data_IF_488337334391
#
_entry.id   IF_488337334391
#
_cell.length_a   1.000
_cell.length_b   1.000
_cell.length_c   1.000
_cell.angle_alpha   90.00
_cell.angle_beta   90.00
_cell.angle_gamma   90.00
#
_symmetry.space_group_name_H-M   'P 1'
#
loop_
_entity.id
_entity.type
_entity.pdbx_description
1 polymer ?
#
# COMPACT_ATOMS: atom_id res chain seq x y z
N UNK A 1 8.25 -5.82 13.17
CA UNK A 1 6.42 -4.95 13.34
C UNK A 1 6.46 -4.29 12.19
N UNK A 2 7.33 -3.69 12.14
CA UNK A 2 7.18 -2.07 10.84
C UNK A 2 7.18 -2.78 9.60
N UNK A 3 7.69 -4.06 9.01
CA UNK A 3 7.59 -4.36 7.77
C UNK A 3 6.17 -4.29 7.32
N UNK A 4 4.74 -4.94 8.14
CA UNK A 4 4.08 -4.95 7.41
C UNK A 4 3.16 -3.67 6.86
N UNK A 5 3.54 -2.87 7.92
CA UNK A 5 2.93 -1.31 7.60
C UNK A 5 3.65 -0.80 6.59
N UNK A 6 4.76 -0.57 6.07
CA UNK A 6 5.03 -0.22 5.01
C UNK A 6 4.55 -1.23 3.78
N UNK A 7 4.30 -2.61 3.16
CA UNK A 7 3.75 -2.91 2.73
C UNK A 7 2.64 -2.39 2.47
N UNK A 8 1.28 -2.19 3.49
CA UNK A 8 0.21 -1.89 3.80
C UNK A 8 0.14 -0.40 2.75
N UNK A 9 1.58 0.52 3.77
CA UNK A 9 1.35 2.04 2.65
C UNK A 9 1.94 1.82 1.47
N UNK A 10 2.97 0.82 0.89
CA UNK A 10 3.12 0.73 -0.45
C UNK A 10 1.56 0.69 -1.33
N UNK A 11 0.81 -0.02 -0.85
CA UNK A 11 -0.36 0.05 -1.52
C UNK A 11 -1.39 0.63 -1.66
N UNK A 12 -1.25 1.92 -0.80
CA UNK A 12 -2.03 2.84 -1.08
C UNK A 12 -1.58 3.74 -2.34
N UNK A 13 -2.93 4.50 -2.86
CA UNK A 13 -2.68 5.24 -4.25
C UNK A 13 -2.08 6.04 -3.71
N UNK A 14 -1.21 7.09 -4.55
CA UNK A 14 -0.69 8.54 -4.51
C UNK A 14 -1.64 9.38 -3.57
N UNK A 15 -2.51 9.95 -3.51
CA UNK A 15 -3.58 10.46 -2.89
C UNK A 15 -3.65 10.27 -1.33
N UNK A 16 -3.59 8.45 -1.28
CA UNK A 16 -3.77 7.80 0.61
C UNK A 16 -2.46 8.13 0.89
N UNK A 17 -1.44 7.89 0.06
CA UNK A 17 0.14 8.05 0.76
C UNK A 17 0.77 9.35 1.37
N UNK A 18 0.38 10.61 0.44
CA UNK A 18 0.47 11.65 0.81
C UNK A 18 -0.73 11.89 2.08
N UNK A 19 -1.76 11.67 2.34
CA UNK A 19 -2.45 11.65 3.44
C UNK A 19 -1.97 11.23 4.55
N UNK A 20 -1.53 9.66 4.41
CA UNK A 20 -0.64 9.28 5.39
C UNK A 20 0.40 9.78 5.67
N UNK A 21 1.12 9.87 5.22
CA UNK A 21 2.68 11.00 5.60
C UNK A 21 2.21 12.28 5.85
N UNK A 22 0.89 13.16 5.75
CA UNK A 22 0.68 14.12 6.14
C UNK A 22 -0.32 13.90 7.89
N UNK A 23 -0.91 12.71 7.96
CA UNK A 23 -1.39 11.74 9.43
C UNK A 23 -0.24 12.09 10.37
N UNK A 24 0.79 11.17 10.22
CA UNK A 24 1.85 11.25 10.42
C UNK A 24 3.27 12.14 10.94
N UNK A 25 3.32 13.21 10.16
CA UNK A 25 3.00 14.88 10.23
C UNK A 25 2.42 15.91 11.18
N UNK A 26 0.81 15.60 11.12
CA UNK A 26 0.00 15.64 11.99
C UNK A 26 -0.09 15.11 13.84
N UNK A 27 0.45 13.84 14.46
CA UNK A 27 0.66 13.21 14.86
C UNK A 27 1.73 13.46 15.82
N UNK A 28 2.91 13.89 14.59
CA UNK A 28 4.21 14.53 15.82
C UNK A 28 3.81 15.81 16.13
N UNK A 29 3.49 17.09 15.08
CA UNK A 29 3.38 18.22 15.74
C UNK A 29 2.40 18.33 16.98
N UNK A 30 1.30 17.40 16.96
CA UNK A 30 0.99 17.29 18.52
C UNK A 30 1.19 16.84 19.51
N UNK A 31 2.43 15.73 19.24
CA UNK A 31 2.92 15.01 20.39
C UNK A 31 2.46 13.95 20.56
N UNK A 32 1.56 13.37 19.76
CA UNK A 32 0.89 12.04 19.76
C UNK A 32 1.79 10.61 19.71
N UNK A 33 1.67 9.57 20.62
CA UNK A 33 2.16 8.22 20.06
C UNK A 33 2.17 7.96 19.29
N UNK A 34 1.09 7.99 18.99
CA UNK A 34 0.17 6.96 17.32
C UNK A 34 -0.67 7.86 16.39
N UNK A 35 -0.01 7.09 15.48
CA UNK A 35 -0.78 8.13 14.12
C UNK A 35 -2.49 7.43 14.40
N UNK A 36 -3.35 7.97 14.52
CA UNK A 36 -4.75 7.02 14.33
C UNK A 36 -5.75 7.71 13.07
N UNK A 37 -6.82 7.10 12.98
CA UNK A 37 -7.46 7.07 11.53
C UNK A 37 -7.86 8.15 11.67
N UNK A 38 -8.14 9.14 12.86
CA UNK A 38 -9.19 10.53 13.01
C UNK A 38 -8.00 11.20 12.13
N UNK A 39 -6.38 11.49 12.33
CA UNK A 39 -5.47 11.74 11.96
C UNK A 39 -5.36 11.74 9.83
N UNK A 40 -5.81 10.10 9.89
CA UNK A 40 -6.11 10.16 8.38
C UNK A 40 -7.01 11.01 7.51
N UNK A 41 -8.09 10.97 8.50
CA UNK A 41 -9.20 11.54 7.99
C UNK A 41 -8.99 12.98 7.78
N UNK A 42 -8.48 13.71 8.57
CA UNK A 42 -8.22 15.12 8.42
C UNK A 42 -6.99 15.23 7.47
N UNK A 43 -6.11 14.67 7.14
CA UNK A 43 -5.18 14.56 5.79
C UNK A 43 -5.81 14.51 5.07
N UNK A 44 -7.05 13.06 4.81
CA UNK A 44 -7.83 13.24 3.30
C UNK A 44 -8.82 14.86 3.25
N UNK A 45 -9.10 15.33 4.31
CA UNK A 45 -10.54 16.26 3.91
C UNK A 45 -10.07 17.52 3.27
N UNK A 46 -8.27 17.74 3.98
CA UNK A 46 -7.05 18.88 3.22
C UNK A 46 -6.59 18.25 2.20
N UNK A 47 -7.07 17.07 1.47
CA UNK A 47 -6.68 17.08 -0.03
C UNK A 47 -7.44 17.34 -0.62
N UNK A 48 -7.37 17.98 -1.70
CA UNK A 48 -8.34 18.77 -2.72
C UNK A 48 -8.07 17.31 -3.98
N UNK A 49 -9.74 17.16 -4.30
CA UNK A 49 -9.69 15.99 -5.71
C UNK A 49 -9.98 14.38 -5.61
N UNK A 50 -9.78 14.31 -3.91
CA UNK A 50 -10.00 12.88 -3.04
C UNK A 50 -11.23 11.98 -3.36
N UNK A 51 -11.37 10.59 -3.89
CA UNK A 51 -12.54 10.69 -3.45
C UNK A 51 -13.66 10.69 -2.52
N UNK A 52 -13.09 10.36 -1.07
CA UNK A 52 -13.62 10.97 0.22
C UNK A 52 -13.70 12.34 0.00
N UNK A 53 -13.08 13.50 -0.66
CA UNK A 53 -13.86 14.72 -0.31
C UNK A 53 -14.81 14.62 -1.37
N UNK A 54 -15.00 14.09 -2.64
CA UNK A 54 -16.35 14.19 -3.67
C UNK A 54 -17.24 13.43 -2.96
N UNK A 55 -17.17 12.23 -1.96
CA UNK A 55 -18.37 11.38 -1.40
C UNK A 55 -19.13 12.70 -0.32
N UNK A 56 -18.18 12.96 0.26
CA UNK A 56 -18.85 14.06 1.14
C UNK A 56 -19.10 15.39 0.57
N UNK A 57 -19.14 15.30 -0.57
CA UNK A 57 -19.90 16.66 -1.12
C UNK A 57 -20.97 15.49 -1.51
N UNK A 58 -21.15 14.79 -2.63
CA UNK A 58 -22.12 14.22 -2.53
C UNK A 58 -22.90 14.17 -1.45
N UNK A 59 -22.55 13.30 -0.60
CA UNK A 59 -23.37 13.04 0.31
C UNK A 59 -23.88 14.14 1.78
N UNK A 60 -23.74 15.68 1.15
CA UNK A 60 -24.00 16.80 1.34
C UNK A 60 -23.04 16.54 3.36
N UNK A 61 -22.13 15.93 3.20
CA UNK A 61 -21.12 16.46 4.76
C UNK A 61 -21.13 17.30 4.88
N UNK A 62 -20.77 17.74 5.97
CA UNK A 62 -20.55 19.38 6.28
C UNK A 62 -18.85 19.10 6.37
N UNK A 63 -18.14 19.23 5.68
CA UNK A 63 -16.67 18.93 5.64
C UNK A 63 -15.89 20.30 7.16
N UNK A 64 -16.77 20.96 7.38
CA UNK A 64 -16.18 22.40 8.19
C UNK A 64 -16.49 21.71 9.76
N UNK A 65 -17.56 20.97 10.05
CA UNK A 65 -18.59 20.15 10.91
C UNK A 65 -17.39 19.02 11.10
N UNK A 66 -17.19 18.03 10.21
CA UNK A 66 -16.04 17.22 9.95
C UNK A 66 -15.03 17.30 10.98
N UNK A 67 -14.44 18.06 10.04
CA UNK A 67 -12.71 19.14 10.44
C UNK A 67 -12.75 18.92 12.02
N UNK A 68 -14.13 20.11 12.72
CA UNK A 68 -14.00 20.30 14.03
C UNK A 68 -13.87 18.71 14.58
N UNK A 69 -14.90 18.20 14.73
CA UNK A 69 -15.25 17.19 15.31
C UNK A 69 -14.33 16.31 15.39
N UNK A 70 -13.52 15.60 14.30
CA UNK A 70 -12.23 14.93 14.15
C UNK A 70 -11.16 15.75 15.20
N UNK A 71 -10.88 17.41 14.95
CA UNK A 71 -9.99 17.88 16.31
C UNK A 71 -10.56 17.72 17.43
N UNK A 72 -11.53 17.52 17.83
CA UNK A 72 -11.95 17.54 19.00
C UNK A 72 -11.44 16.20 19.73
N UNK A 73 -11.93 15.41 18.58
CA UNK A 73 -11.17 13.47 18.95
C UNK A 73 -9.81 13.95 19.40
N UNK A 74 -9.17 14.11 18.12
CA UNK A 74 -7.73 14.06 18.11
C UNK A 74 -7.07 14.96 19.95
N UNK A 75 -7.55 16.06 20.64
CA UNK A 75 -7.67 16.79 21.48
C UNK A 75 -7.83 16.14 23.13
N UNK A 76 -8.26 15.06 22.60
CA UNK A 76 -8.83 13.65 23.76
C UNK A 76 -7.40 13.00 23.90
N UNK A 77 -6.52 12.86 22.77
CA UNK A 77 -5.77 12.01 23.03
C UNK A 77 -4.32 12.16 23.87
N UNK A 78 -3.31 11.25 24.47
CA UNK A 78 -2.67 11.62 25.11
C UNK A 78 -1.75 12.37 24.36
N UNK A 79 -0.71 13.84 24.93
CA UNK A 79 0.12 14.24 23.82
C UNK A 79 1.60 14.65 25.04
N UNK A 80 2.08 15.49 24.27
CA UNK A 80 3.39 15.19 24.93
C UNK A 80 4.83 14.33 24.94
N UNK A 81 4.70 13.33 23.70
CA UNK A 81 5.88 12.30 23.00
C UNK A 81 6.58 12.99 22.08
N UNK A 82 7.87 13.04 22.36
CA UNK A 82 8.71 13.45 21.81
C UNK A 82 9.39 12.17 20.74
N UNK A 83 9.36 11.28 21.01
CA UNK A 83 9.59 10.09 19.55
C UNK A 83 8.64 10.25 18.28
N UNK A 84 8.77 9.79 17.16
CA UNK A 84 8.79 9.45 15.80
C UNK A 84 7.09 8.53 16.27
N UNK A 85 5.71 8.83 15.62
CA UNK A 85 4.66 8.24 16.13
C UNK A 85 4.44 7.15 15.38
N UNK A 86 4.38 5.68 15.92
CA UNK A 86 4.00 4.08 15.30
C UNK A 86 2.73 4.20 14.81
N UNK A 87 2.22 3.63 13.97
CA UNK A 87 0.74 3.58 13.17
C UNK A 87 -0.15 2.50 14.36
N UNK A 88 -1.18 2.93 14.86
CA UNK A 88 -1.83 2.47 15.40
C UNK A 88 -2.41 1.20 15.25
N UNK A 89 -3.00 0.33 15.50
CA UNK A 89 -3.46 -0.59 15.22
C UNK A 89 -4.79 -0.88 14.81
N UNK A 90 -5.44 -0.03 15.07
CA UNK A 90 -6.52 0.93 14.07
C UNK A 90 -6.65 0.68 12.82
N UNK A 91 -5.70 2.01 12.50
CA UNK A 91 -5.10 2.19 11.11
C UNK A 91 -4.63 1.49 10.34
N UNK A 92 -3.73 0.46 10.94
CA UNK A 92 -3.33 -1.00 10.24
C UNK A 92 -4.28 -1.65 9.66
N UNK A 93 -5.11 -1.86 10.64
CA UNK A 93 -6.44 -2.80 10.51
C UNK A 93 -7.64 -2.39 9.32
N UNK A 94 -7.49 -1.01 9.44
CA UNK A 94 -7.97 0.24 8.13
C UNK A 94 -7.67 -0.14 6.46
N UNK A 95 -6.09 0.08 6.90
CA UNK A 95 -5.53 0.20 5.46
C UNK A 95 -5.61 -1.53 4.96
N UNK A 96 -5.45 -3.14 6.10
CA UNK A 96 -5.87 -4.36 5.67
C UNK A 96 -7.28 -4.54 4.72
N UNK A 97 -8.36 -3.77 5.57
CA UNK A 97 -9.65 -4.08 5.25
C UNK A 97 -9.92 -2.84 3.91
N UNK A 98 -9.00 -2.16 3.73
CA UNK A 98 -9.10 -1.12 2.43
C UNK A 98 -8.82 -2.05 1.68
N UNK A 99 -7.49 -2.98 1.57
CA UNK A 99 -6.74 -3.37 0.55
C UNK A 99 -7.85 -5.30 0.41
N UNK A 100 -8.00 -5.28 0.85
CA UNK A 100 -9.61 -6.61 0.66
C UNK A 100 -10.06 -6.13 -0.20
N UNK A 101 -10.65 -4.68 0.05
CA UNK A 101 -11.63 -3.92 -0.53
C UNK A 101 -11.55 -3.58 -1.65
N UNK A 102 -10.10 -3.00 -2.46
CA UNK A 102 -9.54 -2.84 -3.28
C UNK A 102 -9.12 -4.18 -4.62
N UNK A 103 -8.65 -5.67 -3.55
CA UNK A 103 -8.73 -6.58 -4.26
C UNK A 103 -9.73 -7.20 -4.86
N UNK A 104 -11.00 -6.88 -4.92
CA UNK A 104 -12.07 -7.44 -5.42
C UNK A 104 -12.70 -6.63 -6.29
N UNK A 105 -12.31 -5.32 -6.29
CA UNK A 105 -12.51 -4.45 -7.49
C UNK A 105 -11.75 -4.57 -8.60
N UNK A 106 -12.12 -5.23 -9.61
CA UNK A 106 -11.40 -5.78 -10.98
C UNK A 106 -10.51 -4.62 -11.60
N UNK A 107 -11.03 -3.77 -11.11
CA UNK A 107 -10.27 -1.93 -11.53
C UNK A 107 -9.25 -1.12 -11.01
N UNK A 108 -9.01 -1.79 -9.81
CA UNK A 108 -8.35 -1.00 -8.47
C UNK A 108 -6.88 -1.76 -8.02
N UNK A 109 -5.92 -1.51 -8.40
CA UNK A 109 -4.39 -2.32 -8.14
C UNK A 109 -4.07 -1.77 -7.02
N UNK A 110 -4.63 -0.61 -6.28
CA UNK A 110 -4.22 0.20 -5.24
C UNK A 110 -5.49 0.65 -4.40
N UNK A 111 -5.21 0.85 -3.47
CA UNK A 111 -6.03 1.31 -1.82
C UNK A 111 -6.26 3.27 -2.48
N UNK A 112 -7.81 2.84 -2.84
CA UNK A 112 -8.35 4.55 -2.84
C UNK A 112 -8.58 5.11 -1.46
N UNK A 113 -8.89 6.17 -1.50
CA UNK A 113 -10.10 6.65 -0.07
C UNK A 113 -11.26 6.29 -0.21
N UNK A 114 -11.79 5.53 -1.00
CA UNK A 114 -12.69 5.27 -1.09
C UNK A 114 -12.99 3.72 -0.74
N UNK A 115 -11.82 3.40 -0.74
CA UNK A 115 -12.02 1.77 -0.09
C UNK A 115 -11.78 1.65 1.27
N UNK A 116 -10.85 3.15 1.61
CA UNK A 116 -10.36 3.34 3.33
C UNK A 116 -12.06 3.37 3.78
N UNK A 117 -13.17 4.53 3.20
CA UNK A 117 -13.90 4.55 3.80
C UNK A 117 -15.08 3.81 3.78
N UNK A 118 -15.41 2.81 2.85
CA UNK A 118 -16.01 1.84 2.75
C UNK A 118 -15.70 0.72 4.11
N UNK A 119 -14.24 0.64 3.67
CA UNK A 119 -13.90 0.10 5.30
C UNK A 119 -14.52 0.44 6.53
N UNK A 120 -14.34 1.65 6.54
CA UNK A 120 -14.47 2.42 8.21
C UNK A 120 -16.02 2.46 8.09
N UNK A 121 -16.84 2.20 6.99
CA UNK A 121 -18.22 1.92 7.25
C UNK A 121 -19.19 0.50 7.58
N UNK A 122 -18.59 -0.07 6.58
CA UNK A 122 -18.95 -1.88 6.83
C UNK A 122 -18.47 -2.63 7.39
N UNK A 123 -16.92 -2.31 8.15
CA UNK A 123 -16.69 -3.13 9.09
C UNK A 123 -16.77 -3.01 10.80
N UNK A 124 -17.41 -4.42 10.99
CA UNK A 124 -18.15 -3.97 12.37
C UNK A 124 -16.73 -3.43 13.73
N UNK A 125 -15.53 -3.93 13.38
CA UNK A 125 -14.57 -3.43 13.82
C UNK A 125 -13.92 -2.05 14.39
N UNK A 126 -14.06 -1.32 13.10
CA UNK A 126 -14.22 0.19 12.74
C UNK A 126 -15.30 0.70 12.75
N UNK A 127 -16.65 0.65 12.53
CA UNK A 127 -17.78 1.25 12.33
C UNK A 127 -18.13 2.11 14.10
N UNK A 128 -17.49 1.56 15.25
CA UNK A 128 -17.58 2.26 16.12
C UNK A 128 -16.71 3.76 16.65
N UNK A 129 -15.46 4.01 15.41
CA UNK A 129 -14.48 5.04 14.84
C UNK A 129 -15.17 6.06 14.74
N UNK A 130 -16.14 5.22 13.40
CA UNK A 130 -17.28 6.82 12.75
C UNK A 130 -17.98 7.26 13.68
N UNK A 131 -18.68 6.58 14.50
CA UNK A 131 -19.43 7.07 14.96
C UNK A 131 -19.13 7.72 16.62
N UNK A 132 -18.00 7.35 16.53
CA UNK A 132 -17.64 8.43 17.75
C UNK A 132 -16.82 9.77 17.44
N UNK A 133 -16.16 9.41 15.83
CA UNK A 133 -15.17 10.66 15.77
C UNK A 133 -16.50 11.69 15.27
N UNK A 134 -17.25 11.51 14.56
CA UNK A 134 -18.71 12.51 14.35
C UNK A 134 -20.09 11.57 13.52
N UNK A 135 -21.07 12.27 14.04
CA UNK A 135 -22.52 11.76 13.68
C UNK A 135 -22.64 11.64 11.95
N UNK A 136 -21.75 12.96 11.19
CA UNK A 136 -21.75 12.93 9.25
C UNK A 136 -21.30 11.91 8.94
N UNK A 137 -20.62 11.18 9.73
CA UNK A 137 -20.72 9.88 8.62
C UNK A 137 -21.85 8.87 8.84
N UNK A 138 -23.08 9.45 9.69
CA UNK A 138 -24.49 8.57 8.89
C UNK A 138 -24.80 8.76 7.81
N UNK A 139 -24.34 10.24 7.41
CA UNK A 139 -25.03 10.46 5.86
C UNK A 139 -24.61 10.07 5.00
N UNK A 140 -23.71 9.33 5.05
CA UNK A 140 -22.98 8.30 4.37
C UNK A 140 -23.52 6.72 3.97
N UNK A 141 -24.51 6.23 3.34
CA UNK A 141 -24.93 5.28 3.52
C UNK A 141 -24.11 4.01 2.35
N UNK A 142 -23.60 3.20 3.36
CA UNK A 142 -22.89 1.94 3.31
C UNK A 142 -22.92 1.15 2.82
N UNK A 143 -24.08 0.74 2.30
CA UNK A 143 -25.02 0.12 1.09
C UNK A 143 -24.44 0.31 -0.37
N UNK A 144 -24.34 2.38 -0.50
CA UNK A 144 -24.10 2.86 -2.02
C UNK A 144 -22.25 2.72 -2.06
N UNK A 145 -21.82 2.84 -0.83
CA UNK A 145 -20.13 1.94 -1.57
C UNK A 145 -20.12 1.12 -1.97
N UNK A 146 -21.04 -0.21 -1.70
CA UNK A 146 -20.66 -1.50 -1.97
C UNK A 146 -20.97 -1.52 -3.17
N UNK A 147 -22.54 -0.82 -4.10
CA UNK A 147 -22.64 -1.18 -5.38
C UNK A 147 -22.22 -0.07 -6.52
N UNK A 148 -21.34 0.60 -6.18
CA UNK A 148 -21.86 2.17 -7.45
C UNK A 148 -20.28 2.81 -6.98
N UNK A 149 -19.23 2.33 -6.53
CA UNK A 149 -17.57 2.79 -6.54
C UNK A 149 -17.59 3.63 -7.23
N UNK A 150 -17.45 3.07 -8.72
CA UNK A 150 -17.29 3.63 -9.80
C UNK A 150 -18.10 5.05 -10.44
N UNK A 151 -19.69 4.81 -10.18
CA UNK A 151 -20.40 5.67 -10.56
C UNK A 151 -19.74 7.02 -9.21
N UNK A 152 -19.75 6.92 -8.40
CA UNK A 152 -19.84 7.92 -7.22
C UNK A 152 -18.35 8.22 -7.21
N UNK A 153 -17.25 7.51 -7.61
CA UNK A 153 -15.69 8.35 -7.81
C UNK A 153 -15.57 9.04 -9.13
N UNK A 154 -16.55 8.41 -10.09
CA UNK A 154 -15.90 9.15 -11.73
C UNK A 154 -16.11 11.11 -11.31
N UNK A 155 -14.27 11.29 -12.16
CA UNK A 155 -14.06 12.78 -11.69
C UNK A 155 -13.15 12.66 -10.39
N UNK A 156 -13.11 12.23 -9.62
CA UNK A 156 -11.55 11.76 -8.83
C UNK A 156 -10.42 11.57 -9.09
N UNK A 157 -9.49 12.74 -8.79
CA UNK A 157 -8.39 12.81 -9.49
C UNK A 157 -7.52 11.29 -8.48
N UNK A 158 -8.44 10.58 -8.15
CA UNK A 158 -8.12 9.04 -7.75
C UNK A 158 -8.65 7.86 -8.39
N UNK A 159 -9.24 8.39 -9.73
CA UNK A 159 -10.22 7.31 -10.53
C UNK A 159 -9.12 6.86 -11.50
N UNK A 160 -9.32 5.29 -11.65
CA UNK A 160 -8.06 4.68 -12.82
C UNK A 160 -7.94 5.67 -14.13
N UNK A 161 -6.95 6.19 -14.10
CA UNK A 161 -6.52 6.97 -15.49
C UNK A 161 -6.73 8.45 -14.98
N UNK A 162 -6.39 8.91 -14.11
CA UNK A 162 -6.73 10.23 -13.86
C UNK A 162 -5.11 10.70 -13.52
N UNK A 163 -4.50 10.08 -13.14
CA UNK A 163 -2.93 10.58 -12.88
C UNK A 163 -2.18 11.38 -14.51
N UNK A 164 -2.96 11.22 -15.38
CA UNK A 164 -2.55 12.10 -16.35
C UNK A 164 -2.92 13.68 -16.51
N UNK A 165 -3.93 14.74 -15.03
CA UNK A 165 -3.98 15.67 -15.80
C UNK A 165 -3.67 16.57 -14.80
N UNK A 166 -2.28 16.43 -14.08
CA UNK A 166 -1.91 17.58 -12.96
C UNK A 166 -0.64 18.40 -13.72
N UNK A 167 -0.02 17.52 -14.59
CA UNK A 167 1.29 18.61 -15.43
C UNK A 167 0.52 19.42 -17.00
N UNK A 168 -0.05 20.23 -16.95
CA UNK A 168 -0.33 21.53 -17.79
C UNK A 168 0.21 22.75 -17.30
N UNK A 169 1.20 23.07 -17.36
CA UNK A 169 1.20 24.75 -17.61
C UNK A 169 1.84 24.52 -19.30
N UNK A 170 1.54 25.83 -19.91
CA UNK A 170 1.17 25.85 -21.59
C UNK A 170 2.46 26.04 -21.77
N UNK A 171 2.31 25.33 -23.19
CA UNK A 171 2.89 26.18 -24.63
C UNK A 171 2.85 24.89 -25.73
N UNK A 172 2.27 25.02 -26.41
CA UNK A 172 2.95 25.03 -28.24
C UNK A 172 3.17 23.58 -28.51
N UNK A 173 1.99 22.85 -29.62
CA UNK A 173 2.22 22.59 -30.65
C UNK A 173 2.19 21.09 -31.25
N UNK A 174 1.42 20.31 -31.48
CA UNK A 174 1.71 19.18 -32.47
C UNK A 174 2.25 18.01 -32.36
N UNK A 175 1.29 16.65 -32.21
CA UNK A 175 1.59 15.84 -33.05
C UNK A 175 0.79 14.89 -32.69
N UNK A 176 -0.30 14.24 -33.03
CA UNK A 176 -1.01 13.19 -32.44
C UNK A 176 0.38 11.29 -32.71
N UNK A 177 0.47 10.71 -31.62
CA UNK A 177 0.95 9.47 -32.15
C UNK A 177 0.28 8.75 -31.21
N UNK A 178 -0.35 7.34 -31.88
CA UNK A 178 -1.31 6.46 -31.47
C UNK A 178 -1.34 6.07 -29.79
N UNK A 179 -2.08 5.73 -29.05
CA UNK A 179 -2.15 4.94 -27.79
C UNK A 179 -1.62 3.93 -27.71
N UNK A 180 -0.49 4.05 -26.86
CA UNK A 180 0.03 2.72 -26.21
C UNK A 180 -0.68 2.15 -25.18
N UNK A 181 -1.22 1.22 -25.61
CA UNK A 181 -2.14 0.24 -24.80
C UNK A 181 -1.40 0.40 -22.98
N UNK A 182 -2.21 1.14 -22.07
CA UNK A 182 -1.46 0.59 -20.82
C UNK A 182 -1.29 -1.15 -20.65
N UNK A 183 -0.18 -1.17 -20.04
CA UNK A 183 -0.14 -2.58 -19.67
C UNK A 183 -0.38 -2.85 -18.37
N UNK A 184 -1.51 -3.83 -18.48
CA UNK A 184 -1.70 -4.51 -17.04
C UNK A 184 -0.54 -4.82 -16.24
N UNK A 185 -0.36 -4.36 -14.73
CA UNK A 185 0.72 -4.49 -13.88
C UNK A 185 0.84 -6.16 -14.17
N UNK A 186 1.94 -6.81 -14.49
CA UNK A 186 2.20 -8.37 -14.77
C UNK A 186 1.50 -9.06 -13.50
N UNK A 187 1.42 -10.09 -13.44
CA UNK A 187 1.47 -10.87 -12.30
C UNK A 187 2.50 -11.04 -11.06
N UNK A 188 3.63 -10.80 -11.80
CA UNK A 188 4.58 -10.74 -10.94
C UNK A 188 4.69 -9.21 -10.17
N UNK A 189 4.56 -8.57 -10.87
CA UNK A 189 4.27 -7.30 -10.27
C UNK A 189 3.02 -6.95 -9.10
N UNK A 190 1.91 -7.79 -9.37
CA UNK A 190 0.87 -7.88 -8.23
C UNK A 190 1.28 -8.25 -7.23
N UNK A 191 1.91 -9.91 -7.21
CA UNK A 191 1.93 -11.04 -5.69
C UNK A 191 3.38 -10.73 -5.59
N UNK A 192 4.45 -9.95 -6.01
CA UNK A 192 5.89 -10.16 -5.41
C UNK A 192 6.32 -9.05 -5.12
N UNK A 193 7.62 -8.51 -4.46
CA UNK A 193 8.23 -7.68 -4.20
C UNK A 193 9.73 -8.14 -4.95
N UNK A 194 10.02 -6.82 -5.67
CA UNK A 194 11.30 -7.03 -5.79
C UNK A 194 12.78 -6.32 -5.07
N UNK A 195 13.47 -7.09 -4.17
CA UNK A 195 14.19 -7.21 -3.28
C UNK A 195 15.53 -6.55 -4.63
N UNK A 196 15.72 -7.16 -5.50
CA UNK A 196 17.03 -6.28 -5.94
C UNK A 196 16.81 -4.41 -6.75
N UNK A 197 15.23 -4.45 -6.83
CA UNK A 197 15.01 -2.98 -7.27
C UNK A 197 15.11 -2.92 -5.96
N UNK A 198 14.08 -2.81 -4.68
CA UNK A 198 14.46 -2.35 -2.87
C UNK A 198 15.75 -2.24 -2.72
N UNK A 199 16.81 -2.80 -2.88
CA UNK A 199 18.21 -2.96 -2.94
C UNK A 199 18.81 -1.67 -3.39
N UNK A 200 18.66 -1.62 -4.77
CA UNK A 200 18.92 -0.46 -5.81
C UNK A 200 18.88 0.93 -4.90
N UNK A 201 17.21 1.02 -4.53
CA UNK A 201 16.88 2.16 -4.03
C UNK A 201 17.41 2.47 -2.53
N UNK A 202 18.47 1.47 -1.90
CA UNK A 202 19.01 1.44 -0.85
C UNK A 202 17.63 1.20 0.31
N UNK A 203 16.49 0.26 0.31
CA UNK A 203 15.29 0.16 1.21
C UNK A 203 15.77 -1.23 1.76
N UNK A 204 17.54 -1.49 1.38
CA UNK A 204 17.57 -3.16 2.53
C UNK A 204 19.09 -2.68 3.19
N UNK A 205 18.82 -2.71 4.56
CA UNK A 205 20.06 -2.58 5.06
C UNK A 205 21.24 -3.33 4.75
N UNK A 206 22.74 -2.95 4.63
CA UNK A 206 23.76 -3.32 4.84
C UNK A 206 23.75 -5.33 5.70
N UNK A 207 24.04 -6.24 5.33
CA UNK A 207 24.10 -7.35 5.72
C UNK A 207 25.98 -7.64 6.20
N UNK A 208 25.57 -8.11 7.17
CA UNK A 208 27.24 -8.39 8.07
C UNK A 208 27.22 -9.84 8.51
N UNK A 209 28.23 -10.71 8.08
CA UNK A 209 28.67 -11.96 9.04
C UNK A 209 27.86 -12.98 8.34
N UNK A 210 27.43 -12.75 6.64
CA UNK A 210 26.68 -13.53 5.93
C UNK A 210 27.03 -14.11 4.89
N UNK A 211 28.35 -13.63 4.54
CA UNK A 211 29.05 -14.06 3.27
C UNK A 211 29.06 -15.14 2.78
N UNK A 212 29.31 -16.51 3.53
CA UNK A 212 29.29 -18.07 3.06
C UNK A 212 27.84 -18.14 2.36
N UNK A 213 27.11 -18.30 3.54
CA UNK A 213 25.70 -18.37 2.82
C UNK A 213 25.50 -17.70 1.79
N UNK A 214 25.68 -16.39 1.37
CA UNK A 214 25.37 -15.39 0.27
C UNK A 214 26.30 -16.59 -0.79
N UNK A 215 27.55 -16.95 -0.36
CA UNK A 215 28.18 -17.67 -1.71
C UNK A 215 27.48 -18.86 -2.47
N UNK A 216 27.09 -19.54 -0.66
CA UNK A 216 26.53 -20.94 -1.44
C UNK A 216 25.28 -20.80 -1.80
N UNK A 217 24.49 -20.10 -1.49
CA UNK A 217 23.14 -19.84 -2.13
C UNK A 217 23.59 -19.44 -3.76
N UNK A 218 24.28 -18.59 -4.14
CA UNK A 218 24.69 -18.10 -5.42
C UNK A 218 25.74 -19.41 -6.38
N UNK A 219 26.38 -20.46 -5.70
CA UNK A 219 26.65 -21.67 -6.16
C UNK A 219 25.81 -22.55 -6.29
N UNK A 220 24.54 -22.25 -5.71
CA UNK A 220 23.61 -23.42 -5.68
C UNK A 220 22.63 -23.29 -7.08
N UNK A 221 22.56 -21.78 -7.24
CA UNK A 221 21.41 -21.20 -8.25
C UNK A 221 22.11 -20.89 -9.45
N UNK A 222 23.74 -20.98 -9.90
CA UNK A 222 24.75 -21.41 -11.04
C UNK A 222 24.55 -22.83 -11.41
N UNK A 223 23.99 -23.59 -10.49
CA UNK A 223 23.62 -25.19 -11.00
C UNK A 223 23.29 -25.25 -12.37
N UNK A 224 23.17 -26.26 -12.98
CA UNK A 224 22.52 -26.63 -14.13
C UNK A 224 21.34 -27.01 -14.17
N UNK A 225 21.31 -28.17 -13.09
CA UNK A 225 19.99 -28.53 -12.71
C UNK A 225 20.19 -29.13 -11.15
N UNK A 226 19.21 -28.50 -10.22
CA UNK A 226 18.56 -28.81 -9.13
C UNK A 226 19.11 -27.08 -8.44
N UNK A 227 19.05 -26.24 -9.49
CA UNK A 227 19.38 -25.09 -8.82
C UNK A 227 18.07 -24.06 -7.83
N UNK A 228 17.60 -24.89 -6.80
CA UNK A 228 16.47 -24.53 -6.15
C UNK A 228 17.02 -24.55 -4.53
N UNK A 229 17.76 -23.54 -3.81
CA UNK A 229 18.22 -23.40 -2.50
C UNK A 229 17.24 -23.65 -1.51
N UNK A 230 17.19 -24.05 -0.32
CA UNK A 230 16.48 -24.10 0.28
C UNK A 230 17.07 -23.32 1.83
N UNK A 231 16.70 -22.38 2.69
CA UNK A 231 17.33 -22.21 3.87
C UNK A 231 16.47 -22.55 4.77
N UNK A 232 16.99 -23.30 5.44
CA UNK A 232 16.34 -24.13 6.74
C UNK A 232 17.34 -23.59 8.09
N UNK A 233 16.66 -23.50 9.01
CA UNK A 233 17.08 -23.17 10.45
C UNK A 233 15.87 -22.25 11.54
N UNK A 234 15.89 -22.51 12.27
CA UNK A 234 15.19 -21.91 13.56
C UNK A 234 14.39 -20.40 13.09
N UNK A 235 13.22 -19.81 13.28
CA UNK A 235 12.76 -18.51 13.42
C UNK A 235 13.98 -17.40 13.83
N UNK A 236 13.65 -16.60 13.14
CA UNK A 236 14.79 -15.56 13.59
C UNK A 236 16.12 -15.25 13.10
N UNK A 237 16.86 -16.29 12.73
CA UNK A 237 18.25 -16.83 12.63
C UNK A 237 18.67 -16.03 11.23
N UNK A 238 17.53 -15.38 10.54
CA UNK A 238 18.20 -14.56 9.64
C UNK A 238 18.28 -14.88 7.94
N UNK A 239 17.03 -15.94 7.84
CA UNK A 239 17.09 -16.34 6.54
C UNK A 239 16.46 -15.42 5.59
N UNK A 240 15.75 -14.71 5.67
CA UNK A 240 15.37 -13.73 5.01
C UNK A 240 16.64 -12.44 4.72
N UNK A 241 17.53 -12.32 5.66
CA UNK A 241 18.56 -11.24 5.31
C UNK A 241 19.60 -11.80 4.66
N UNK A 242 19.49 -13.52 4.65
CA UNK A 242 20.44 -14.19 3.57
C UNK A 242 20.33 -13.84 2.43
N UNK A 243 18.65 -13.91 1.98
CA UNK A 243 18.46 -13.44 0.65
C UNK A 243 18.59 -11.93 0.15
N UNK A 244 18.28 -11.02 1.10
CA UNK A 244 18.24 -9.69 1.04
C UNK A 244 19.93 -9.66 1.03
N UNK A 245 20.77 -10.12 1.29
CA UNK A 245 22.34 -9.87 1.15
C UNK A 245 22.83 -10.21 -0.50
N UNK A 246 21.96 -11.20 -1.11
CA UNK A 246 22.07 -11.80 -2.30
C UNK A 246 21.57 -10.62 -3.24
N UNK A 247 20.53 -10.05 -2.72
CA UNK A 247 19.66 -8.68 -3.93
C UNK A 247 20.65 -7.42 -3.56
N UNK A 248 21.49 -7.09 -2.38
CA UNK A 248 22.40 -6.31 -2.46
C UNK A 248 23.60 -6.43 -3.65
N UNK A 249 24.05 -7.82 -3.20
CA UNK A 249 25.16 -8.02 -4.02
C UNK A 249 25.01 -7.89 -5.62
N UNK A 250 23.26 -8.43 -6.31
CA UNK A 250 22.94 -8.09 -7.68
C UNK A 250 23.23 -6.83 -7.60
N UNK A 251 22.75 -5.91 -7.11
CA UNK A 251 22.29 -4.90 -7.28
C UNK A 251 23.53 -3.98 -7.43
N UNK A 252 24.65 -4.20 -6.32
CA UNK A 252 25.59 -3.58 -6.57
C UNK A 252 26.93 -3.72 -7.17
N UNK A 253 26.68 -5.29 -7.95
CA UNK A 253 26.97 -6.02 -9.09
C UNK A 253 28.27 -7.21 -9.21
N UNK A 254 28.42 -7.39 -7.27
CA UNK A 254 29.37 -8.14 -6.88
C UNK A 254 28.83 -9.49 -6.86
N UNK A 255 28.41 -9.74 -7.97
CA UNK A 255 27.97 -11.49 -8.46
C UNK A 255 28.38 -11.62 -9.86
N UNK A 256 28.63 -13.03 -9.47
CA UNK A 256 28.98 -13.90 -11.33
C UNK A 256 28.20 -13.04 -12.15
N UNK A 257 28.81 -13.46 -13.47
CA UNK A 257 28.13 -12.40 -14.80
C UNK A 257 26.56 -13.45 -15.16
N UNK A 258 26.49 -14.53 -14.94
CA UNK A 258 25.17 -15.07 -15.39
C UNK A 258 24.41 -14.75 -14.24
N UNK A 259 24.55 -14.36 -13.15
CA UNK A 259 23.50 -13.58 -12.24
C UNK A 259 23.10 -11.77 -11.63
N UNK A 260 24.12 -11.42 -13.19
CA UNK A 260 24.45 -10.32 -13.65
C UNK A 260 22.88 -9.47 -14.04
N UNK A 261 21.94 -8.45 -13.37
CA UNK A 261 20.67 -8.25 -13.98
C UNK A 261 19.78 -9.28 -13.47
N UNK A 262 19.90 -10.57 -12.90
CA UNK A 262 18.56 -10.89 -11.98
C UNK A 262 18.08 -10.29 -11.13
N UNK A 263 16.78 -10.20 -11.32
CA UNK A 263 15.68 -9.65 -9.88
C UNK A 263 15.18 -10.98 -9.24
N UNK A 264 15.53 -10.72 -8.04
CA UNK A 264 15.33 -11.54 -7.12
C UNK A 264 13.67 -10.93 -6.94
N UNK A 265 12.56 -11.86 -6.74
CA UNK A 265 11.41 -11.11 -6.50
C UNK A 265 10.56 -12.34 -5.13
N UNK A 266 10.45 -11.38 -4.53
CA UNK A 266 9.83 -12.22 -3.51
C UNK A 266 8.44 -12.68 -3.29
N UNK A 267 7.83 -14.10 -3.13
CA UNK A 267 6.34 -14.13 -3.18
C UNK A 267 5.68 -13.86 -2.08
N UNK A 268 4.40 -12.67 -2.23
CA UNK A 268 3.32 -12.29 -1.21
C UNK A 268 2.75 -13.25 -0.74
N UNK A 269 2.75 -14.36 -0.31
CA UNK A 269 2.04 -15.36 -0.15
C UNK A 269 0.11 -14.87 0.39
N UNK A 270 0.45 -14.18 1.20
CA UNK A 270 -0.62 -13.52 2.27
C UNK A 270 -1.76 -12.89 0.56
N UNK A 271 -0.95 -12.22 -0.01
CA UNK A 271 -1.63 -11.48 -1.02
C UNK A 271 -2.04 -12.47 -2.18
N UNK A 272 -1.51 -13.46 -2.30
CA UNK A 272 -1.33 -14.28 -3.18
C UNK A 272 -3.39 -15.24 -3.03
N UNK A 273 -3.14 -15.44 -1.27
CA UNK A 273 -4.58 -16.06 -0.76
C UNK A 273 -5.33 -15.07 -0.49
N UNK A 274 -5.33 -13.91 -0.21
CA UNK A 274 -6.24 -12.82 -0.12
C UNK A 274 -7.27 -12.51 -1.58
N UNK A 275 -8.11 -13.06 -1.01
CA UNK A 275 -9.66 -13.09 -1.91
C UNK A 275 -9.28 -14.45 -2.60
N UNK A 276 -8.80 -15.25 -2.32
CA UNK A 276 -8.84 -16.78 -3.05
C UNK A 276 -9.95 -17.40 -2.51
N UNK A 277 -10.90 -16.98 -1.93
CA UNK A 277 -12.05 -18.04 -1.20
C UNK A 277 -12.85 -18.63 -2.11
N UNK A 278 -12.59 -18.72 -3.54
CA UNK A 278 -13.33 -19.76 -4.58
C UNK A 278 -12.25 -20.69 -4.74
N UNK A 279 -12.71 -21.71 -4.79
CA UNK A 279 -11.75 -23.10 -5.32
C UNK A 279 -11.18 -23.19 -6.53
N UNK A 280 -9.71 -22.91 -6.75
CA UNK A 280 -9.14 -23.30 -8.04
C UNK A 280 -8.73 -21.60 -8.19
N UNK A 281 -9.51 -20.87 -7.52
CA UNK A 281 -8.20 -19.20 -7.72
C UNK A 281 -6.83 -18.95 -7.58
N UNK A 282 -6.46 -19.50 -6.32
CA UNK A 282 -5.20 -19.78 -6.09
C UNK A 282 -4.12 -20.45 -7.15
N UNK A 283 -4.41 -21.24 -7.31
CA UNK A 283 -3.84 -21.86 -8.59
C UNK A 283 -3.85 -21.69 -9.90
N UNK A 284 -5.29 -20.40 -10.14
CA UNK A 284 -5.19 -19.56 -11.66
C UNK A 284 -4.48 -18.82 -11.10
N UNK A 285 -4.08 -17.98 -10.24
CA UNK A 285 -3.36 -16.70 -9.90
C UNK A 285 -1.51 -17.45 -9.83
N UNK A 286 -1.57 -18.74 -9.04
CA UNK A 286 -0.11 -19.27 -9.48
C UNK A 286 0.79 -19.53 -10.56
N UNK A 287 -0.68 -19.95 -11.60
CA UNK A 287 -0.11 -20.32 -13.06
C UNK A 287 0.22 -18.98 -14.15
N UNK A 288 -0.41 -17.83 -13.49
CA UNK A 288 -0.19 -16.40 -14.30
C UNK A 288 1.09 -16.02 -13.29
N UNK A 289 1.68 -16.44 -12.66
CA UNK A 289 2.81 -15.86 -11.83
C UNK A 289 4.01 -16.66 -12.55
N UNK A 290 3.90 -18.17 -12.84
CA UNK A 290 4.25 -18.95 -13.43
C UNK A 290 4.90 -19.07 -15.49
N UNK A 291 3.97 -18.41 -15.66
CA UNK A 291 3.36 -18.29 -17.21
C UNK A 291 4.41 -17.10 -17.96
#
# INVERSE_FOLDING_TARGET
MSHRITQLVSKLNDTCRHAAARAAALAMARGHHEVDIEHLLLALLEGAGSDFTGLCRRFRVDAAQLRAELEQELATLPAGHEQMPVFSLRLRTLFEQGWSLAARDTHDTRIRSVHLLQALLTQPALSHVTRRASPQFARIPAEALTHGVDELTLGSAEAPGSAMATMQAPTGGAMVAPASKALEPSALEQYTLDLTQHARDGGIDPVISRDAEIRQLMDILLRRRQNNPLLIGEAGVGKTTVVAGLALRIAAGEVPRELCGVAIRALDLELLQAGAGIPGELERRLRRLIA
#
